data_IF_155573963740
#
_entry.id   IF_155573963740
#
_cell.length_a   1.000
_cell.length_b   1.000
_cell.length_c   1.000
_cell.angle_alpha   90.00
_cell.angle_beta   90.00
_cell.angle_gamma   90.00
#
_symmetry.space_group_name_H-M   'P 1'
#
loop_
_entity.id
_entity.type
_entity.pdbx_description
1 polymer ?
#
# COMPACT_ATOMS: atom_id res chain seq x y z
N UNK A 1 22.91 -3.58 -6.46
CA UNK A 1 22.19 -4.60 -5.20
C UNK A 1 20.91 -4.71 -5.42
N UNK A 2 20.39 -5.38 -5.82
CA UNK A 2 18.72 -5.69 -6.19
C UNK A 2 17.87 -5.89 -4.96
N UNK A 3 16.98 -4.50 -4.83
CA UNK A 3 16.12 -4.72 -3.64
C UNK A 3 14.87 -5.11 -3.42
N UNK A 4 15.37 -6.45 -3.13
CA UNK A 4 14.55 -7.94 -2.59
C UNK A 4 13.44 -7.56 -1.83
N UNK A 5 12.23 -7.50 -1.78
CA UNK A 5 10.87 -6.83 -1.26
C UNK A 5 11.14 -8.29 -0.14
N UNK A 6 10.92 -8.19 0.45
CA UNK A 6 11.59 -9.38 1.90
C UNK A 6 10.46 -10.13 1.73
N UNK A 7 10.65 -11.57 1.47
CA UNK A 7 9.13 -12.46 0.82
C UNK A 7 8.96 -12.74 2.43
N UNK A 8 7.95 -12.50 2.92
CA UNK A 8 7.50 -12.92 3.96
C UNK A 8 6.16 -14.19 4.14
N UNK A 9 6.46 -14.86 2.69
CA UNK A 9 5.83 -15.64 2.16
C UNK A 9 4.15 -15.46 2.39
N UNK A 10 3.82 -14.01 2.74
CA UNK A 10 2.32 -13.52 2.51
C UNK A 10 1.75 -12.94 1.16
N UNK A 11 2.62 -13.04 0.40
CA UNK A 11 2.58 -12.59 -1.32
C UNK A 11 1.82 -13.69 -1.92
N UNK A 12 1.36 -13.58 -2.57
CA UNK A 12 0.72 -14.02 -3.54
C UNK A 12 0.75 -14.05 -5.19
N UNK A 13 0.60 -15.30 -5.85
CA UNK A 13 0.56 -14.39 -7.34
C UNK A 13 -1.33 -14.76 -7.70
N UNK A 14 -1.32 -14.25 -8.59
CA UNK A 14 -2.53 -14.28 -9.41
C UNK A 14 -2.34 -14.37 -11.16
N UNK A 15 -3.13 -15.70 -11.51
CA UNK A 15 -2.77 -16.04 -12.74
C UNK A 15 -4.04 -16.14 -13.50
N UNK A 16 -4.47 -16.20 -14.84
CA UNK A 16 -5.37 -16.30 -15.20
C UNK A 16 -6.66 -15.69 -15.22
N UNK A 17 -6.42 -14.73 -14.24
CA UNK A 17 -7.46 -13.70 -14.80
C UNK A 17 -7.82 -13.21 -16.00
N UNK A 18 -9.71 -12.55 -16.25
CA UNK A 18 -10.16 -12.28 -17.29
C UNK A 18 -9.29 -10.99 -17.77
N UNK A 19 -9.78 -10.44 -18.95
CA UNK A 19 -8.92 -9.54 -19.91
C UNK A 19 -9.79 -8.12 -19.63
N UNK A 20 -10.49 -8.81 -18.79
CA UNK A 20 -11.09 -6.95 -18.53
C UNK A 20 -11.17 -7.32 -16.62
N UNK A 21 -10.77 -7.89 -16.14
CA UNK A 21 -10.54 -8.24 -14.40
C UNK A 21 -9.73 -6.87 -14.11
N UNK A 22 -10.28 -5.99 -13.00
CA UNK A 22 -9.92 -5.01 -12.55
C UNK A 22 -9.17 -6.07 -10.62
N UNK A 23 -8.16 -4.91 -10.20
CA UNK A 23 -7.68 -5.29 -9.23
C UNK A 23 -9.18 -5.28 -7.87
N UNK A 24 -10.17 -4.87 -8.17
CA UNK A 24 -11.14 -4.50 -7.00
C UNK A 24 -11.91 -6.24 -7.23
N UNK A 25 -12.43 -6.38 -8.18
CA UNK A 25 -12.76 -7.72 -8.58
C UNK A 25 -11.88 -8.96 -8.30
N UNK A 26 -10.94 -8.89 -8.15
CA UNK A 26 -9.53 -9.77 -7.84
C UNK A 26 -9.56 -9.27 -5.97
N UNK A 27 -9.55 -8.30 -5.70
CA UNK A 27 -9.83 -7.98 -4.12
C UNK A 27 -11.15 -8.80 -3.96
N UNK A 28 -12.04 -9.05 -4.36
CA UNK A 28 -13.39 -9.14 -3.95
C UNK A 28 -13.26 -11.12 -4.02
N UNK A 29 -13.01 -11.48 -5.07
CA UNK A 29 -13.13 -13.37 -4.97
C UNK A 29 -11.72 -13.47 -3.71
N UNK A 30 -10.94 -12.68 -3.56
CA UNK A 30 -9.20 -13.07 -2.76
C UNK A 30 -9.84 -12.70 -1.31
N UNK A 31 -10.60 -12.03 -1.11
CA UNK A 31 -11.50 -11.63 0.56
C UNK A 31 -11.98 -13.02 0.96
N UNK A 32 -12.15 -14.35 0.00
CA UNK A 32 -12.84 -15.23 0.69
C UNK A 32 -11.94 -16.23 1.57
N UNK A 33 -10.62 -16.01 1.09
CA UNK A 33 -9.69 -16.47 1.92
C UNK A 33 -9.23 -16.05 2.76
N UNK A 34 -9.11 -14.26 2.97
CA UNK A 34 -8.73 -13.71 4.26
C UNK A 34 -8.24 -12.07 4.01
N UNK A 35 -8.12 -11.66 5.06
CA UNK A 35 -8.12 -10.05 4.49
C UNK A 35 -6.59 -9.70 3.56
N UNK A 36 -7.47 -9.11 3.11
CA UNK A 36 -6.30 -8.73 1.95
C UNK A 36 -5.63 -7.47 2.32
N UNK A 37 -4.23 -7.22 2.55
CA UNK A 37 -3.53 -5.58 2.75
C UNK A 37 -3.20 -4.87 1.33
N UNK A 38 -3.21 -5.73 0.48
CA UNK A 38 -2.55 -5.21 -0.48
C UNK A 38 -3.31 -6.40 -1.82
N UNK A 39 -3.42 -5.36 -3.26
CA UNK A 39 -4.05 -6.26 -4.53
C UNK A 39 -3.73 -5.37 -5.22
N UNK A 40 -2.84 -5.95 -6.78
CA UNK A 40 -2.91 -5.17 -8.24
C UNK A 40 -3.00 -6.52 -9.24
N UNK A 41 -3.44 -5.30 -10.28
CA UNK A 41 -3.57 -6.40 -11.32
C UNK A 41 -2.17 -5.76 -12.50
N UNK A 42 -1.45 -6.72 -13.30
CA UNK A 42 -0.81 -6.34 -14.12
C UNK A 42 -0.86 -5.47 -15.67
N UNK A 43 -1.10 -4.47 -15.89
CA UNK A 43 -1.26 -3.86 -17.49
C UNK A 43 -0.13 -3.84 -18.18
N UNK A 44 -0.98 -4.12 -19.64
CA UNK A 44 0.76 -4.57 -20.42
C UNK A 44 0.57 -2.72 -21.06
N UNK A 45 1.53 -2.39 -21.98
CA UNK A 45 1.86 -1.35 -22.49
C UNK A 45 0.55 -0.37 -22.40
N UNK A 46 -0.14 -0.93 -23.22
CA UNK A 46 -1.59 -0.28 -24.27
C UNK A 46 -2.69 -0.18 -23.01
N UNK A 47 -2.49 -0.40 -21.69
CA UNK A 47 -3.10 -0.64 -20.61
C UNK A 47 -4.59 -1.64 -20.61
N UNK A 48 -3.90 -2.57 -21.15
CA UNK A 48 -4.78 -3.79 -20.97
C UNK A 48 -4.39 -4.59 -20.18
N UNK A 49 -5.59 -5.16 -19.45
CA UNK A 49 -4.91 -6.19 -17.66
C UNK A 49 -4.48 -7.29 -18.23
N UNK A 50 -3.30 -7.82 -18.13
CA UNK A 50 -2.38 -9.08 -18.88
C UNK A 50 -3.33 -10.61 -18.46
N UNK A 51 -3.48 -10.59 -17.59
CA UNK A 51 -4.95 -11.56 -16.92
C UNK A 51 -3.87 -11.81 -15.86
N UNK A 52 -2.75 -11.18 -15.23
CA UNK A 52 -1.89 -11.82 -13.90
C UNK A 52 -2.15 -10.67 -12.94
N UNK A 53 -2.08 -10.98 -11.46
CA UNK A 53 -2.05 -9.95 -10.65
C UNK A 53 -1.16 -10.50 -8.93
N UNK A 54 -1.25 -9.63 -8.19
CA UNK A 54 -0.58 -10.04 -6.89
C UNK A 54 -1.16 -9.70 -5.62
N UNK A 55 -1.54 -10.30 -4.84
CA UNK A 55 -2.06 -9.68 -3.43
C UNK A 55 -1.16 -10.25 -2.57
N UNK A 56 -1.29 -9.23 -1.63
CA UNK A 56 -1.10 -9.29 -0.27
C UNK A 56 -1.64 -9.76 0.89
N UNK A 57 -1.74 -10.82 2.02
CA UNK A 57 -2.61 -10.91 2.81
C UNK A 57 -1.64 -10.44 4.01
N UNK A 58 -2.46 -10.14 5.34
CA UNK A 58 -2.24 -9.79 6.63
C UNK A 58 -1.54 -11.10 7.25
N UNK A 59 -1.81 -12.03 6.74
CA UNK A 59 -1.04 -12.87 7.32
C UNK A 59 -0.46 -14.16 6.44
N UNK A 60 0.80 -15.15 7.05
CA UNK A 60 1.08 -16.14 5.52
C UNK A 60 0.06 -17.24 6.06
N UNK A 61 -0.14 -17.88 7.13
CA UNK A 61 -1.73 -18.33 6.61
C UNK A 61 -2.98 -18.24 6.10
N UNK A 62 -2.83 -17.07 5.85
CA UNK A 62 -4.53 -16.55 5.03
C UNK A 62 -3.49 -16.53 3.30
N UNK A 63 -2.53 -16.16 3.26
CA UNK A 63 -1.87 -16.43 1.81
C UNK A 63 -1.63 -18.08 1.69
N UNK A 64 -1.20 -19.09 2.28
CA UNK A 64 -1.14 -20.65 1.91
C UNK A 64 -2.53 -21.06 1.54
N UNK A 65 -3.63 -20.44 2.73
CA UNK A 65 -5.10 -20.92 2.64
C UNK A 65 -5.51 -20.42 1.11
N UNK A 66 -5.52 -19.48 0.83
CA UNK A 66 -5.98 -18.76 -0.59
C UNK A 66 -5.00 -19.38 -1.45
N UNK A 67 -4.04 -20.29 -1.43
CA UNK A 67 -3.46 -20.97 -2.59
C UNK A 67 -4.14 -21.98 -2.92
N UNK A 68 -4.72 -22.66 -1.25
CA UNK A 68 -5.66 -23.73 -1.09
C UNK A 68 -6.45 -23.87 -1.90
N UNK A 69 -6.99 -22.90 -1.57
CA UNK A 69 -9.14 -22.87 -2.07
C UNK A 69 -8.90 -22.11 -2.96
N UNK A 70 -8.43 -21.22 -3.81
CA UNK A 70 -8.64 -20.10 -4.79
C UNK A 70 -7.94 -20.67 -6.11
N UNK A 71 -6.63 -21.52 -5.35
CA UNK A 71 -5.93 -22.32 -7.03
C UNK A 71 -6.78 -22.72 -7.99
N UNK A 72 -7.01 -22.68 -9.14
CA UNK A 72 -8.18 -23.65 -9.69
C UNK A 72 -9.62 -23.14 -9.72
N UNK A 73 -10.01 -22.07 -9.00
CA UNK A 73 -11.53 -21.54 -8.99
C UNK A 73 -12.08 -21.09 -10.69
N UNK A 74 -13.11 -20.43 -10.62
CA UNK A 74 -13.15 -20.01 -11.34
C UNK A 74 -13.60 -18.62 -11.15
N UNK A 75 -13.35 -17.40 -12.00
CA UNK A 75 -13.48 -16.23 -12.46
C UNK A 75 -13.86 -15.95 -13.47
N UNK A 76 -15.30 -15.56 -13.38
CA UNK A 76 -15.91 -14.74 -15.22
C UNK A 76 -15.56 -16.66 -16.13
N UNK A 77 -15.77 -17.65 -15.84
CA UNK A 77 -15.53 -18.47 -16.37
C UNK A 77 -14.19 -18.77 -16.59
N UNK A 78 -13.73 -18.26 -16.03
CA UNK A 78 -11.47 -18.60 -16.60
C UNK A 78 -11.34 -19.34 -15.29
N UNK A 79 -10.56 -20.13 -15.59
CA UNK A 79 -9.81 -20.82 -14.08
C UNK A 79 -8.60 -20.00 -13.30
N UNK A 80 -8.83 -19.14 -12.33
CA UNK A 80 -7.69 -18.58 -11.53
C UNK A 80 -6.31 -19.48 -11.33
N UNK A 81 -5.45 -19.04 -11.74
CA UNK A 81 -4.28 -19.70 -11.02
C UNK A 81 -3.85 -19.12 -9.79
N UNK A 82 -3.40 -19.63 -8.70
CA UNK A 82 -2.75 -18.94 -7.33
C UNK A 82 -1.70 -19.55 -6.90
N UNK A 83 -0.49 -19.22 -6.81
CA UNK A 83 0.71 -19.81 -6.28
C UNK A 83 1.43 -18.99 -4.99
N UNK A 84 2.22 -19.29 -4.12
CA UNK A 84 2.96 -18.29 -3.81
C UNK A 84 4.06 -17.33 -4.64
N UNK A 85 4.10 -16.30 -4.11
CA UNK A 85 5.06 -15.43 -4.99
C UNK A 85 6.05 -15.66 -4.57
N UNK A 86 7.27 -15.54 -5.30
CA UNK A 86 8.92 -15.65 -5.36
C UNK A 86 9.78 -15.01 -5.15
N UNK A 87 9.60 -13.53 -5.16
CA UNK A 87 10.08 -12.27 -5.37
C UNK A 87 10.80 -12.40 -6.18
N UNK A 88 10.46 -13.39 -7.77
CA UNK A 88 11.24 -13.01 -8.83
C UNK A 88 10.41 -11.90 -9.40
N UNK A 89 10.75 -10.88 -10.10
CA UNK A 89 10.82 -9.99 -10.19
C UNK A 89 10.24 -9.90 -12.19
N UNK A 90 9.08 -9.69 -11.80
CA UNK A 90 8.38 -9.67 -13.65
C UNK A 90 9.96 -9.17 -14.90
N UNK A 91 9.75 -10.13 -16.23
CA UNK A 91 10.92 -9.88 -16.97
C UNK A 91 11.10 -8.22 -16.92
N UNK A 92 12.70 -7.65 -17.15
CA UNK A 92 13.01 -6.31 -17.06
C UNK A 92 12.77 -5.86 -18.06
N UNK A 93 11.66 -6.43 -19.38
CA UNK A 93 10.84 -5.38 -20.24
C UNK A 93 9.52 -5.73 -19.93
N UNK A 94 8.85 -5.91 -18.72
CA UNK A 94 7.96 -5.14 -18.31
C UNK A 94 7.41 -4.00 -17.74
N UNK A 95 6.12 -3.05 -18.66
CA UNK A 95 5.89 -2.17 -18.31
C UNK A 95 5.76 -1.75 -16.59
N UNK A 96 5.94 -2.94 -15.62
CA UNK A 96 5.59 -2.72 -14.21
C UNK A 96 6.87 -2.14 -13.36
N UNK A 97 7.83 -1.60 -13.98
CA UNK A 97 8.93 -1.33 -12.96
C UNK A 97 8.70 -0.24 -12.25
N UNK A 98 7.45 0.85 -13.34
CA UNK A 98 7.05 2.42 -12.82
C UNK A 98 6.51 2.03 -11.32
N UNK A 99 5.92 1.04 -11.12
CA UNK A 99 4.75 0.99 -10.13
C UNK A 99 5.36 0.70 -8.81
N UNK A 100 6.52 -0.25 -8.72
CA UNK A 100 7.31 -0.34 -7.56
C UNK A 100 7.96 0.99 -7.20
N UNK A 101 8.40 1.59 -8.15
CA UNK A 101 9.30 2.96 -8.01
C UNK A 101 8.26 4.14 -7.08
N UNK A 102 6.69 3.98 -7.99
CA UNK A 102 5.64 4.56 -7.33
C UNK A 102 5.05 3.82 -5.81
N UNK A 103 5.06 2.66 -5.54
CA UNK A 103 4.84 2.03 -4.24
C UNK A 103 5.56 3.16 -2.66
N UNK A 104 7.18 3.27 -3.39
CA UNK A 104 7.96 4.29 -2.47
C UNK A 104 7.78 5.42 -2.01
N UNK A 105 6.72 5.94 -2.95
CA UNK A 105 5.95 6.84 -2.84
C UNK A 105 4.56 6.78 -2.32
N UNK A 106 3.28 5.75 -2.30
CA UNK A 106 2.24 6.02 -2.00
C UNK A 106 1.97 5.21 -1.28
N UNK A 107 2.51 4.22 -0.91
CA UNK A 107 3.10 2.51 -0.14
C UNK A 107 3.11 3.32 1.66
N UNK A 108 3.20 5.34 1.61
CA UNK A 108 3.12 6.31 2.87
C UNK A 108 1.69 6.71 3.07
N UNK A 109 0.75 6.54 1.68
CA UNK A 109 -0.29 7.71 1.51
C UNK A 109 -1.50 6.39 1.73
N UNK A 110 -1.36 5.18 1.74
CA UNK A 110 -3.02 3.87 2.24
C UNK A 110 -3.08 4.17 3.61
N UNK A 111 -2.18 4.95 4.77
CA UNK A 111 -2.73 5.12 6.14
C UNK A 111 -3.18 6.55 6.23
N UNK A 112 -4.07 7.09 5.19
CA UNK A 112 -4.88 8.11 4.97
C UNK A 112 -6.27 7.85 5.04
N UNK A 113 -6.91 6.89 5.27
CA UNK A 113 -8.05 6.17 5.04
C UNK A 113 -8.86 6.01 6.12
N UNK A 114 -8.17 6.49 7.11
CA UNK A 114 -8.88 7.05 8.72
C UNK A 114 -8.69 7.62 9.60
N UNK A 115 -8.23 8.85 8.77
CA UNK A 115 -7.45 9.75 9.20
C UNK A 115 -8.92 11.09 9.36
N UNK A 116 -9.11 11.20 10.20
CA UNK A 116 -10.27 12.17 10.89
C UNK A 116 -9.98 13.30 9.82
N UNK A 117 -11.05 13.67 9.24
CA UNK A 117 -10.57 15.07 8.33
C UNK A 117 -9.91 16.45 9.04
N UNK A 118 -10.40 16.49 10.41
CA UNK A 118 -9.33 17.21 11.23
C UNK A 118 -8.07 16.49 11.62
N UNK A 119 -7.45 15.73 11.47
CA UNK A 119 -6.34 15.20 12.02
C UNK A 119 -5.63 15.22 10.85
N UNK A 120 -5.99 14.99 9.67
CA UNK A 120 -5.61 15.22 8.53
C UNK A 120 -5.04 16.70 8.05
N UNK A 121 -5.65 17.97 8.50
CA UNK A 121 -5.70 19.44 8.54
C UNK A 121 -4.74 19.83 9.36
N UNK A 122 -4.70 19.30 10.68
CA UNK A 122 -3.56 19.02 11.42
C UNK A 122 -1.98 19.12 11.41
N UNK A 123 -1.98 17.58 10.90
CA UNK A 123 -1.06 17.13 10.22
C UNK A 123 -0.18 18.12 8.87
N UNK A 124 -0.99 18.47 8.00
CA UNK A 124 -0.87 19.52 6.76
C UNK A 124 -0.20 20.79 7.24
N UNK A 125 -0.90 21.38 8.69
CA UNK A 125 -0.42 22.86 9.12
C UNK A 125 1.20 22.49 9.77
N UNK A 126 0.99 21.45 10.66
CA UNK A 126 2.24 21.32 10.84
C UNK A 126 3.39 21.21 9.94
N UNK A 127 3.12 20.29 8.90
CA UNK A 127 4.07 20.28 8.09
C UNK A 127 4.36 21.78 7.20
N UNK A 128 3.35 22.53 6.78
CA UNK A 128 3.51 24.02 5.86
C UNK A 128 4.60 24.32 6.95
N UNK A 129 3.87 24.06 8.80
CA UNK A 129 4.67 25.60 9.75
C UNK A 129 6.64 25.00 9.56
N UNK A 130 6.89 23.60 9.18
CA UNK A 130 8.14 23.31 9.32
C UNK A 130 8.81 23.93 7.97
N UNK A 131 7.90 24.05 6.77
CA UNK A 131 8.45 24.32 5.74
C UNK A 131 8.85 25.95 5.84
N UNK A 132 8.17 26.69 6.81
CA UNK A 132 8.31 28.00 6.73
C UNK A 132 10.06 28.30 7.44
N UNK A 133 10.44 27.40 7.83
CA UNK A 133 11.80 27.90 8.12
C UNK A 133 12.30 26.56 9.34
N UNK A 134 14.05 27.47 9.64
CA UNK A 134 14.72 25.84 10.40
C UNK A 134 14.33 25.63 11.93
N UNK A 135 14.49 27.30 12.00
CA UNK A 135 13.40 27.52 13.46
C UNK A 135 12.40 26.97 14.33
N UNK A 136 11.82 26.75 12.94
CA UNK A 136 10.01 26.15 12.68
C UNK A 136 10.31 25.13 13.53
N UNK A 137 10.97 24.13 12.28
CA UNK A 137 11.36 22.84 12.64
C UNK A 137 12.50 22.18 13.90
N UNK A 138 12.69 23.05 14.20
CA UNK A 138 13.20 22.70 15.75
C UNK A 138 12.56 22.96 16.91
N UNK A 139 11.72 24.08 16.58
CA UNK A 139 10.55 23.90 17.45
C UNK A 139 9.28 22.92 18.05
N UNK A 140 9.38 22.12 16.52
CA UNK A 140 8.07 20.78 16.63
C UNK A 140 9.20 19.81 17.03
N UNK A 141 10.66 19.50 16.74
CA UNK A 141 11.72 18.59 17.07
C UNK A 141 11.88 18.68 18.41
N UNK A 142 11.86 19.92 19.46
CA UNK A 142 12.00 19.90 20.44
C UNK A 142 10.35 19.68 21.02
N UNK A 143 9.74 19.96 20.39
CA UNK A 143 8.18 19.02 21.31
C UNK A 143 7.57 17.64 20.70
N UNK A 144 7.77 17.22 19.81
CA UNK A 144 8.03 15.88 19.04
C UNK A 144 8.70 14.88 19.92
N UNK A 145 9.98 15.17 19.79
CA UNK A 145 11.23 14.42 20.17
C UNK A 145 11.66 13.41 19.33
N UNK A 146 11.54 12.06 19.88
CA UNK A 146 11.92 11.18 18.73
C UNK A 146 10.96 10.94 17.21
N UNK A 147 9.88 11.37 17.18
CA UNK A 147 8.92 11.00 16.43
C UNK A 147 8.64 12.07 15.50
N UNK A 148 9.84 12.56 14.79
CA UNK A 148 9.88 13.71 13.90
C UNK A 148 8.45 13.97 12.80
N UNK A 149 7.86 13.11 12.60
CA UNK A 149 6.42 12.95 11.82
C UNK A 149 5.21 13.28 11.98
N UNK A 150 5.16 14.17 11.83
CA UNK A 150 3.71 14.80 12.11
C UNK A 150 2.33 13.46 12.54
N UNK A 151 2.50 12.92 10.93
CA UNK A 151 1.64 11.87 10.83
C UNK A 151 1.48 10.59 11.30
N UNK A 152 2.29 10.66 12.12
CA UNK A 152 2.69 9.77 13.52
C UNK A 152 2.55 10.11 15.24
N UNK A 153 1.95 11.43 14.79
CA UNK A 153 1.09 11.81 16.46
C UNK A 153 -0.34 11.45 16.24
N UNK A 154 -0.88 11.90 17.59
CA UNK A 154 -2.30 11.76 17.64
C UNK A 154 -2.79 13.14 17.86
N UNK A 155 -3.84 13.37 17.26
CA UNK A 155 -4.92 14.31 17.30
C UNK A 155 -4.99 15.72 18.37
N UNK A 156 -4.82 15.17 19.64
CA UNK A 156 -4.60 16.17 20.66
C UNK A 156 -3.25 17.24 20.68
N UNK A 157 -2.21 16.12 20.57
CA UNK A 157 -1.03 16.39 20.28
C UNK A 157 -0.75 17.66 19.05
N UNK A 158 -0.98 17.26 17.94
CA UNK A 158 -1.59 18.05 17.27
C UNK A 158 -1.66 19.54 17.52
N UNK A 159 -3.03 19.80 18.46
CA UNK A 159 -3.80 20.66 18.76
C UNK A 159 -3.33 21.59 19.19
N UNK A 160 -2.41 20.77 20.10
CA UNK A 160 -1.50 22.06 21.29
C UNK A 160 -0.47 22.27 20.64
N UNK A 161 0.02 21.34 19.97
CA UNK A 161 1.23 21.85 18.79
C UNK A 161 0.75 23.32 17.92
N UNK A 162 -0.30 23.15 17.61
CA UNK A 162 -0.73 24.68 16.63
C UNK A 162 -1.27 25.53 17.49
N UNK A 163 -1.85 25.45 18.67
CA UNK A 163 -2.18 26.24 19.98
C UNK A 163 -1.55 26.89 20.43
N UNK A 164 -0.02 26.27 20.93
CA UNK A 164 0.83 26.83 21.77
C UNK A 164 1.85 27.66 20.41
N UNK A 165 2.21 27.17 19.71
CA UNK A 165 2.46 27.91 18.25
C UNK A 165 2.05 28.76 17.28
N UNK A 166 0.65 29.33 17.42
CA UNK A 166 0.23 29.78 16.21
C UNK A 166 0.42 29.44 15.25
N UNK A 167 0.26 28.15 14.76
CA UNK A 167 0.76 27.89 13.61
C UNK A 167 -0.31 28.04 12.65
N UNK A 168 -0.76 29.01 11.80
CA UNK A 168 -1.55 29.18 10.52
C UNK A 168 -2.49 28.42 10.43
#
# INVERSE_FOLDING_TARGET
MANQVPDDGRCIYVGGLPKHAEWQELKDHMKTAGEIEYCDVLYNDWGQPRGIGFVRYKTEAEAQQAIASLDGSSMEGKAVQVSAWTGRPPNPNSPGKMMYQMMAWYGGAQKRLKVDPEKATLVDRVKNFQKTGQDKKELWYAFCGEVKDPARHDIDKLKEFVALHSVP
#
